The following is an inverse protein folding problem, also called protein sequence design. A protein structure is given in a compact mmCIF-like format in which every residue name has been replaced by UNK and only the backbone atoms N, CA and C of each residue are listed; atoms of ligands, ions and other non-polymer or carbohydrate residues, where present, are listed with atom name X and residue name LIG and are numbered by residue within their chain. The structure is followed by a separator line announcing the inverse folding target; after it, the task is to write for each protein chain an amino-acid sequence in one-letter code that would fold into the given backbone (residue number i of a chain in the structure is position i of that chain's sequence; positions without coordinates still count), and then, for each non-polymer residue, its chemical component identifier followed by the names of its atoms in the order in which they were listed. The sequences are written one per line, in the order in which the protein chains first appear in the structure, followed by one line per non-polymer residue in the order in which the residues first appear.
data_IF_195659762392
#
_entry.id   IF_195659762392
#
_cell.length_a   1.000
_cell.length_b   1.000
_cell.length_c   1.000
_cell.angle_alpha   90.00
_cell.angle_beta   90.00
_cell.angle_gamma   90.00
#
_symmetry.space_group_name_H-M   'P 1'
#
loop_
_entity.id
_entity.type
_entity.pdbx_description
1 polymer ?
#
# COMPACT_ATOMS: atom_id res chain seq x y z
N UNK A 1 2.36 -72.67 -13.15
CA UNK A 1 2.72 -74.23 -13.69
C UNK A 1 4.35 -73.38 -14.24
N UNK A 2 5.69 -74.06 -13.96
CA UNK A 2 6.86 -73.69 -13.97
C UNK A 2 7.04 -73.07 -15.28
N UNK A 3 8.15 -71.94 -15.37
CA UNK A 3 8.52 -71.78 -16.78
C UNK A 3 9.24 -72.32 -17.01
N UNK A 4 9.26 -72.76 -18.70
CA UNK A 4 9.59 -73.54 -19.08
C UNK A 4 10.78 -72.60 -20.24
N UNK A 5 11.92 -73.23 -20.36
CA UNK A 5 12.84 -72.17 -21.45
C UNK A 5 12.49 -72.72 -22.64
N UNK A 6 12.39 -71.33 -23.37
CA UNK A 6 11.91 -71.43 -25.08
C UNK A 6 13.08 -71.80 -25.65
N UNK A 7 12.18 -72.40 -26.95
CA UNK A 7 12.93 -72.61 -27.76
C UNK A 7 13.28 -72.17 -28.97
N UNK A 8 14.48 -71.64 -29.06
CA UNK A 8 15.56 -70.84 -29.86
C UNK A 8 16.01 -70.95 -31.03
N UNK A 9 16.17 -71.84 -31.09
CA UNK A 9 16.77 -73.21 -32.40
C UNK A 9 16.41 -73.64 -33.63
N UNK A 10 15.01 -72.92 -34.08
CA UNK A 10 14.72 -73.53 -35.31
C UNK A 10 15.12 -73.32 -36.46
N UNK A 11 14.98 -74.58 -36.70
CA UNK A 11 15.68 -75.02 -38.16
C UNK A 11 14.62 -75.17 -39.25
N UNK A 12 15.01 -75.31 -40.71
CA UNK A 12 14.29 -75.72 -41.88
C UNK A 12 13.87 -77.36 -41.36
N UNK A 13 12.75 -77.37 -41.70
CA UNK A 13 12.12 -78.63 -42.07
C UNK A 13 11.80 -78.93 -40.28
N UNK A 14 11.87 -78.16 -39.13
CA UNK A 14 11.43 -78.54 -37.71
C UNK A 14 9.76 -78.27 -38.01
N UNK A 15 9.01 -79.00 -37.75
CA UNK A 15 7.43 -79.25 -37.58
C UNK A 15 7.05 -78.69 -35.82
N UNK A 16 6.63 -77.72 -35.38
CA UNK A 16 6.40 -77.83 -34.23
C UNK A 16 5.00 -79.14 -33.82
N UNK A 17 5.55 -79.56 -32.75
CA UNK A 17 5.01 -80.02 -31.80
C UNK A 17 3.88 -80.16 -30.78
N UNK A 18 3.00 -80.68 -30.41
CA UNK A 18 1.78 -80.56 -29.26
C UNK A 18 3.21 -80.27 -27.87
N UNK A 19 4.26 -81.01 -27.74
CA UNK A 19 5.08 -80.34 -27.05
C UNK A 19 5.70 -78.70 -26.80
N UNK A 20 5.77 -78.28 -28.32
CA UNK A 20 6.22 -76.91 -28.24
C UNK A 20 5.03 -75.45 -28.21
N UNK A 21 3.98 -76.41 -28.33
CA UNK A 21 2.79 -75.38 -27.97
C UNK A 21 2.53 -75.08 -26.73
N UNK A 22 2.51 -76.47 -25.95
CA UNK A 22 1.87 -76.83 -24.52
C UNK A 22 3.17 -75.38 -23.86
N UNK A 23 4.18 -75.98 -24.60
CA UNK A 23 5.61 -75.29 -23.77
C UNK A 23 5.16 -73.33 -23.96
N UNK A 24 4.85 -73.29 -24.92
CA UNK A 24 4.60 -71.50 -25.31
C UNK A 24 3.25 -71.55 -24.62
N UNK A 25 1.77 -71.77 -24.61
CA UNK A 25 0.93 -71.61 -24.00
C UNK A 25 1.16 -71.72 -22.23
N UNK A 26 1.51 -72.78 -22.19
CA UNK A 26 2.31 -72.47 -20.28
C UNK A 26 3.00 -71.71 -19.84
N UNK A 27 4.27 -70.99 -20.78
CA UNK A 27 4.54 -69.46 -20.50
C UNK A 27 3.63 -68.77 -20.23
N UNK A 28 2.96 -68.84 -21.62
CA UNK A 28 2.23 -67.32 -21.53
C UNK A 28 1.06 -67.47 -20.39
N UNK A 29 0.52 -68.29 -20.02
CA UNK A 29 0.42 -68.75 -18.92
C UNK A 29 0.53 -68.18 -17.55
N UNK A 30 2.12 -68.51 -17.57
CA UNK A 30 3.21 -68.62 -16.31
C UNK A 30 3.13 -66.63 -16.36
N UNK A 31 2.77 -66.04 -17.01
CA UNK A 31 3.12 -64.87 -17.12
C UNK A 31 2.29 -64.08 -16.89
N UNK A 32 0.88 -64.53 -17.20
CA UNK A 32 -0.58 -63.69 -17.17
C UNK A 32 -0.69 -64.18 -15.20
N UNK A 33 -0.41 -65.46 -14.63
CA UNK A 33 -1.26 -65.92 -13.78
C UNK A 33 -0.04 -65.60 -12.50
N UNK A 34 1.12 -65.45 -12.87
CA UNK A 34 2.03 -64.98 -11.56
C UNK A 34 2.27 -64.37 -11.21
N UNK A 35 2.51 -63.59 -9.95
CA UNK A 35 2.24 -62.15 -9.06
C UNK A 35 4.01 -61.83 -9.89
N UNK A 36 4.27 -60.89 -10.15
CA UNK A 36 5.29 -60.07 -10.88
C UNK A 36 5.38 -58.90 -10.13
N UNK A 37 6.64 -58.28 -9.25
CA UNK A 37 7.19 -57.34 -8.33
C UNK A 37 7.70 -56.46 -9.32
N UNK A 38 7.22 -55.02 -10.28
CA UNK A 38 8.72 -54.32 -10.83
C UNK A 38 9.77 -53.96 -9.58
N UNK A 39 10.66 -53.65 -10.25
CA UNK A 39 11.84 -52.52 -9.85
C UNK A 39 11.59 -51.64 -9.16
N UNK A 40 11.73 -51.04 -8.20
CA UNK A 40 10.68 -49.60 -8.07
C UNK A 40 12.19 -48.88 -7.44
N UNK A 41 13.47 -49.39 -7.56
CA UNK A 41 14.96 -48.83 -8.00
C UNK A 41 15.61 -48.27 -9.12
N UNK A 42 15.04 -48.84 -10.27
CA UNK A 42 15.46 -48.91 -11.70
C UNK A 42 15.43 -47.62 -11.91
N UNK A 43 16.95 -47.03 -12.52
CA UNK A 43 16.64 -46.18 -13.63
C UNK A 43 15.89 -45.85 -14.99
N UNK A 44 15.36 -44.38 -14.57
CA UNK A 44 14.39 -44.36 -15.77
C UNK A 44 14.69 -44.99 -17.14
N UNK A 45 14.03 -44.75 -17.72
CA UNK A 45 14.36 -45.76 -19.33
C UNK A 45 13.30 -45.53 -20.23
N UNK A 46 13.18 -44.61 -21.09
CA UNK A 46 12.15 -43.88 -21.92
C UNK A 46 12.06 -44.98 -23.40
N UNK A 47 13.18 -45.80 -23.51
CA UNK A 47 12.36 -46.87 -24.34
C UNK A 47 13.23 -48.18 -23.63
N UNK A 48 13.00 -49.97 -24.24
CA UNK A 48 13.44 -50.83 -23.85
C UNK A 48 12.50 -52.18 -23.74
N UNK A 49 12.69 -53.06 -23.48
CA UNK A 49 12.23 -54.39 -22.70
C UNK A 49 11.23 -54.02 -22.00
N UNK A 50 9.58 -54.71 -22.45
CA UNK A 50 9.17 -53.98 -21.50
C UNK A 50 8.62 -54.40 -19.84
N UNK A 51 9.62 -55.10 -18.97
CA UNK A 51 9.81 -55.16 -17.58
C UNK A 51 10.62 -54.15 -17.41
N UNK A 52 12.14 -53.18 -17.94
CA UNK A 52 12.38 -51.73 -18.08
C UNK A 52 10.82 -50.51 -17.98
N UNK A 53 10.58 -50.72 -18.82
CA UNK A 53 9.54 -49.69 -18.60
C UNK A 53 8.17 -49.70 -17.76
N UNK A 54 8.20 -50.98 -16.95
CA UNK A 54 6.93 -51.10 -16.10
C UNK A 54 8.28 -51.11 -14.60
N UNK A 55 9.54 -51.20 -14.91
CA UNK A 55 10.56 -50.68 -13.75
C UNK A 55 10.51 -48.88 -13.48
N UNK A 56 10.44 -48.41 -14.93
CA UNK A 56 10.54 -47.33 -14.84
C UNK A 56 9.36 -46.14 -14.40
N UNK A 57 7.87 -46.66 -14.89
CA UNK A 57 6.74 -46.70 -13.87
C UNK A 57 6.68 -46.58 -12.45
N UNK A 58 6.96 -47.51 -12.45
CA UNK A 58 7.33 -47.92 -10.70
C UNK A 58 8.03 -47.05 -9.81
N UNK A 59 9.62 -46.91 -10.17
CA UNK A 59 10.11 -45.49 -9.61
C UNK A 59 9.72 -44.68 -9.55
N UNK A 60 8.94 -44.13 -10.55
CA UNK A 60 8.27 -42.25 -11.27
C UNK A 60 7.12 -42.45 -10.15
N UNK A 61 6.85 -43.56 -10.16
CA UNK A 61 5.46 -43.70 -9.35
C UNK A 61 6.09 -43.09 -7.36
N UNK A 62 6.84 -44.00 -7.09
CA UNK A 62 7.04 -44.21 -6.30
C UNK A 62 8.29 -42.40 -5.89
N UNK A 63 8.76 -42.05 -6.51
CA UNK A 63 9.43 -40.96 -6.76
C UNK A 63 8.49 -39.77 -6.68
N UNK A 64 7.27 -39.68 -7.33
CA UNK A 64 5.96 -38.49 -7.17
C UNK A 64 5.48 -38.75 -5.91
N UNK A 65 5.16 -39.78 -5.57
CA UNK A 65 4.29 -39.80 -4.43
C UNK A 65 5.11 -39.76 -2.43
N UNK A 66 6.43 -40.29 -2.81
CA UNK A 66 7.10 -40.11 -1.80
C UNK A 66 7.05 -40.96 -0.86
N UNK A 67 6.44 -41.96 -1.33
CA UNK A 67 6.17 -43.18 -0.32
C UNK A 67 7.20 -44.14 -0.05
N UNK A 68 7.03 -45.11 0.44
CA UNK A 68 8.29 -46.47 0.63
C UNK A 68 8.19 -47.34 -0.52
N UNK A 69 6.77 -47.52 -1.26
CA UNK A 69 6.74 -48.23 -2.15
C UNK A 69 5.78 -47.59 -3.24
N UNK A 70 5.60 -48.09 -4.50
CA UNK A 70 5.12 -47.29 -5.51
C UNK A 70 3.76 -47.82 -5.14
N UNK A 71 2.88 -48.55 -4.56
CA UNK A 71 1.61 -48.83 -4.68
C UNK A 71 1.42 -48.97 -3.25
N UNK A 72 1.89 -47.80 -2.16
CA UNK A 72 1.20 -47.23 -0.92
C UNK A 72 0.65 -46.35 -1.24
N UNK A 73 -0.45 -45.94 -0.14
CA UNK A 73 -1.91 -45.24 -0.58
C UNK A 73 -0.69 -43.64 -0.50
N UNK A 74 -1.11 -42.42 -1.52
CA UNK A 74 -0.66 -41.34 -1.60
C UNK A 74 -1.21 -40.57 -0.45
N UNK A 75 -0.92 -39.52 -0.14
CA UNK A 75 -0.73 -38.38 1.14
C UNK A 75 -2.47 -37.86 1.03
N UNK A 76 -2.41 -37.50 -0.58
CA UNK A 76 -3.80 -36.98 -0.79
C UNK A 76 -4.23 -37.49 -2.68
N UNK A 77 -5.38 -37.26 -2.90
CA UNK A 77 -5.69 -37.93 -4.11
C UNK A 77 -5.80 -36.53 -5.19
N UNK A 78 -6.05 -36.87 -6.56
CA UNK A 78 -6.48 -36.05 -7.15
C UNK A 78 -7.78 -35.25 -6.69
N UNK A 79 -8.85 -35.93 -6.76
CA UNK A 79 -10.25 -35.45 -6.53
C UNK A 79 -10.35 -34.37 -5.36
N UNK A 80 -9.07 -34.66 -4.26
CA UNK A 80 -8.72 -33.80 -3.23
C UNK A 80 -8.09 -32.72 -3.38
N UNK A 81 -6.93 -32.61 -4.29
CA UNK A 81 -5.91 -31.98 -4.53
C UNK A 81 -6.86 -30.53 -5.81
N UNK A 82 -7.85 -31.41 -6.62
CA UNK A 82 -8.61 -30.40 -7.37
C UNK A 82 -9.56 -29.35 -6.50
N UNK A 83 -10.12 -30.30 -5.12
CA UNK A 83 -10.37 -28.96 -3.79
C UNK A 83 -9.14 -28.47 -3.38
N UNK A 84 -8.19 -28.44 -3.83
CA UNK A 84 -7.04 -28.15 -1.98
C UNK A 84 -7.53 -26.35 -2.34
N UNK A 85 -7.76 -25.77 -3.19
CA UNK A 85 -8.14 -24.15 -2.91
C UNK A 85 -9.31 -24.29 -1.91
N UNK A 86 -10.39 -24.95 -2.18
CA UNK A 86 -11.72 -24.40 -1.51
C UNK A 86 -11.40 -24.92 0.03
N UNK A 87 -10.55 -26.14 0.59
CA UNK A 87 -9.80 -26.78 1.74
C UNK A 87 -9.91 -25.24 2.76
N UNK A 88 -8.88 -24.22 1.79
CA UNK A 88 -8.39 -23.02 2.98
C UNK A 88 -9.09 -21.94 2.63
N UNK A 89 -9.96 -22.03 2.15
CA UNK A 89 -11.42 -20.95 2.14
C UNK A 89 -12.48 -21.08 3.49
N UNK A 90 -13.07 -19.10 3.97
CA UNK A 90 -13.46 -19.30 4.96
C UNK A 90 -14.93 -20.73 5.01
N UNK A 91 -14.94 -21.35 6.19
CA UNK A 91 -15.70 -22.73 6.25
C UNK A 91 -15.21 -23.74 5.25
N UNK A 92 -14.06 -23.97 5.17
CA UNK A 92 -13.44 -25.57 4.93
C UNK A 92 -12.97 -26.03 5.55
N UNK A 93 -12.63 -27.59 5.70
CA UNK A 93 -12.05 -28.06 6.00
C UNK A 93 -10.90 -27.99 7.01
N UNK A 94 -9.73 -26.96 6.09
CA UNK A 94 -8.89 -26.64 6.83
C UNK A 94 -8.80 -24.85 6.43
N UNK A 95 -9.67 -24.02 6.81
CA UNK A 95 -9.32 -22.63 6.40
C UNK A 95 -8.47 -21.94 7.41
N UNK A 96 -7.53 -21.07 6.77
CA UNK A 96 -7.15 -20.28 7.54
C UNK A 96 -7.30 -18.92 7.67
N UNK A 97 -6.89 -19.20 9.62
CA UNK A 97 -7.49 -17.77 10.15
C UNK A 97 -6.23 -16.80 9.42
N UNK A 98 -6.82 -15.52 10.33
CA UNK A 98 -5.62 -13.98 10.19
C UNK A 98 -3.90 -14.69 10.90
N UNK A 99 -4.50 -15.25 11.57
CA UNK A 99 -2.88 -15.96 12.54
C UNK A 99 -2.08 -16.72 11.84
N UNK A 100 -2.65 -17.59 11.00
CA UNK A 100 -2.28 -18.94 10.14
C UNK A 100 -1.30 -17.79 9.25
N UNK A 101 -1.38 -16.73 8.92
CA UNK A 101 -0.63 -15.69 7.70
C UNK A 101 0.22 -14.76 8.16
N UNK A 102 -0.21 -14.66 9.45
CA UNK A 102 0.33 -13.10 10.32
C UNK A 102 -0.01 -12.14 9.62
N UNK A 103 -1.66 -12.18 9.06
CA UNK A 103 -2.78 -11.25 9.20
C UNK A 103 -3.15 -10.27 10.76
N UNK A 104 -3.60 -9.38 10.95
CA UNK A 104 -4.32 -8.57 11.69
C UNK A 104 -5.40 -9.72 11.93
N UNK A 105 -6.23 -9.89 12.83
CA UNK A 105 -7.46 -9.96 13.14
C UNK A 105 -8.51 -8.83 12.82
N UNK A 106 -9.87 -9.19 12.14
CA UNK A 106 -10.64 -8.46 12.15
C UNK A 106 -11.01 -7.19 13.46
N UNK A 107 -10.78 -8.23 14.47
CA UNK A 107 -10.96 -7.17 15.48
C UNK A 107 -9.76 -5.81 15.96
N UNK A 108 -8.60 -6.37 15.58
CA UNK A 108 -7.67 -5.52 15.01
C UNK A 108 -7.98 -4.45 14.27
N UNK A 109 -8.51 -4.68 13.12
CA UNK A 109 -8.20 -3.84 12.30
C UNK A 109 -9.43 -2.80 12.88
N UNK A 110 -10.91 -3.48 13.18
CA UNK A 110 -11.75 -2.48 13.70
C UNK A 110 -11.36 -1.36 14.73
N UNK A 111 -10.54 -2.54 15.71
CA UNK A 111 -10.60 -1.02 17.10
C UNK A 111 -9.61 0.08 16.34
N UNK A 112 -8.50 -0.37 14.98
CA UNK A 112 -7.60 0.56 14.70
C UNK A 112 -8.18 1.73 14.30
N UNK A 113 -9.57 0.85 12.96
CA UNK A 113 -10.36 2.11 12.20
C UNK A 113 -11.69 2.98 13.35
N UNK A 114 -11.41 2.19 14.68
CA UNK A 114 -12.07 3.17 15.58
C UNK A 114 -10.92 4.25 16.42
N UNK A 115 -10.39 3.87 16.51
CA UNK A 115 -9.42 4.94 16.89
C UNK A 115 -9.38 6.76 16.37
N UNK A 116 -10.11 7.21 17.40
CA UNK A 116 -10.04 9.11 17.34
C UNK A 116 -8.69 9.35 18.05
N UNK A 117 -8.54 10.43 17.46
CA UNK A 117 -7.15 11.38 18.18
C UNK A 117 -8.12 11.71 18.83
N UNK A 118 -7.71 12.49 20.37
CA UNK A 118 -8.27 13.27 21.44
C UNK A 118 -7.00 14.23 21.92
N UNK A 119 -7.65 15.46 22.73
CA UNK A 119 -6.91 16.22 23.21
C UNK A 119 -5.88 15.35 24.37
N UNK A 120 -6.11 14.19 24.63
CA UNK A 120 -5.49 13.16 25.78
C UNK A 120 -4.47 12.09 25.80
N UNK A 121 -5.26 11.94 24.08
CA UNK A 121 -5.17 10.26 23.52
C UNK A 121 -4.52 10.97 21.82
N UNK A 122 -2.98 9.65 21.92
CA UNK A 122 -2.78 9.77 20.66
C UNK A 122 -3.36 9.38 19.54
N UNK A 123 -4.22 9.64 18.95
CA UNK A 123 -4.69 8.54 17.44
C UNK A 123 -3.68 9.22 16.13
N UNK A 124 -4.38 8.66 14.67
CA UNK A 124 -3.73 9.45 13.61
C UNK A 124 -3.52 10.38 13.73
N UNK A 125 -3.44 11.78 14.35
CA UNK A 125 -3.33 13.17 14.39
C UNK A 125 -3.56 13.66 15.73
N UNK A 126 -2.68 14.37 16.35
CA UNK A 126 -2.47 15.12 17.83
C UNK A 126 -3.06 16.19 17.35
N UNK A 127 -4.59 16.40 18.41
CA UNK A 127 -4.76 17.78 18.42
C UNK A 127 -4.18 18.53 19.38
N UNK A 128 -3.03 19.85 18.81
CA UNK A 128 -2.57 20.77 19.42
C UNK A 128 -3.71 22.37 20.28
N UNK A 129 -3.26 23.21 20.48
CA UNK A 129 -3.58 24.31 21.15
C UNK A 129 -4.54 25.16 19.38
N UNK A 130 -5.52 25.45 19.67
CA UNK A 130 -5.90 26.17 18.03
C UNK A 130 -6.75 25.63 17.24
N UNK A 131 -6.44 24.64 17.02
CA UNK A 131 -6.83 23.55 16.11
C UNK A 131 -7.71 22.71 16.85
N UNK A 132 -8.87 22.44 15.97
CA UNK A 132 -10.03 21.62 16.15
C UNK A 132 -10.53 20.57 15.27
N UNK A 133 -10.74 19.46 15.89
CA UNK A 133 -11.02 18.28 15.40
C UNK A 133 -12.60 17.21 15.73
N UNK A 134 -13.52 17.59 14.43
CA UNK A 134 -14.80 17.00 14.98
C UNK A 134 -14.66 15.70 14.72
N UNK A 135 -16.23 15.30 15.30
CA UNK A 135 -16.97 13.66 15.45
C UNK A 135 -16.51 13.12 14.14
N UNK A 136 -16.06 13.88 12.97
CA UNK A 136 -16.21 13.03 11.90
C UNK A 136 -14.52 13.15 10.96
N UNK A 137 -13.88 13.89 12.10
CA UNK A 137 -12.30 13.58 11.53
C UNK A 137 -12.04 14.77 11.03
N UNK A 138 -12.73 15.77 10.61
CA UNK A 138 -12.47 17.28 9.79
C UNK A 138 -12.03 18.02 10.33
N UNK A 139 -10.22 18.51 10.16
CA UNK A 139 -9.49 19.66 10.78
C UNK A 139 -10.04 21.13 10.54
N UNK A 140 -10.11 21.61 11.61
CA UNK A 140 -10.44 23.23 11.42
C UNK A 140 -9.46 24.02 12.24
N UNK A 141 -8.86 24.96 11.49
CA UNK A 141 -8.11 26.33 12.73
C UNK A 141 -9.39 27.37 12.86
N UNK A 142 -9.86 27.33 13.49
CA UNK A 142 -10.74 28.26 13.98
C UNK A 142 -9.61 29.62 14.39
N UNK A 143 -9.90 30.64 14.18
CA UNK A 143 -9.10 31.97 14.86
C UNK A 143 -10.10 32.19 16.12
N UNK A 144 -9.48 31.61 17.37
CA UNK A 144 -10.37 31.43 18.32
C UNK A 144 -10.68 33.40 18.59
N UNK A 145 -9.85 34.11 18.69
CA UNK A 145 -9.92 35.75 18.99
C UNK A 145 -8.82 36.25 18.11
N UNK A 146 -9.90 37.87 17.63
CA UNK A 146 -8.74 38.62 17.50
C UNK A 146 -8.79 40.00 18.19
N UNK A 147 -7.72 40.50 18.64
CA UNK A 147 -7.78 41.39 19.71
C UNK A 147 -8.93 40.98 21.28
N UNK A 148 -8.99 40.05 21.49
CA UNK A 148 -9.31 39.20 22.59
C UNK A 148 -10.88 39.32 22.01
N UNK A 149 -11.32 39.48 21.20
CA UNK A 149 -12.70 38.83 20.49
C UNK A 149 -13.24 37.96 19.94
N UNK A 150 -14.03 37.42 20.40
CA UNK A 150 -14.27 35.84 19.92
C UNK A 150 -16.01 35.59 19.40
N UNK A 151 -15.97 34.54 18.63
CA UNK A 151 -17.84 34.76 17.69
C UNK A 151 -17.80 35.47 16.12
N UNK A 152 -18.09 36.03 15.90
CA UNK A 152 -18.47 37.15 14.34
C UNK A 152 -17.98 38.40 15.64
N UNK A 153 -16.23 38.21 15.13
CA UNK A 153 -15.51 39.14 15.02
C UNK A 153 -15.94 40.61 14.06
N UNK A 154 -16.61 41.75 14.66
CA UNK A 154 -16.30 42.81 14.61
C UNK A 154 -15.39 43.54 14.79
N UNK A 155 -14.71 44.27 14.45
CA UNK A 155 -13.25 44.92 14.75
C UNK A 155 -13.83 46.50 14.52
N UNK A 156 -13.24 47.60 15.75
CA UNK A 156 -13.26 48.96 15.78
C UNK A 156 -12.00 49.36 15.68
N UNK A 157 -12.34 50.75 15.35
CA UNK A 157 -10.65 51.27 15.45
C UNK A 157 -9.69 51.03 15.71
N UNK A 158 -9.83 51.14 17.35
CA UNK A 158 -9.22 50.62 18.65
C UNK A 158 -8.90 49.20 18.34
N UNK A 159 -9.13 48.40 17.94
CA UNK A 159 -9.10 46.80 17.98
C UNK A 159 -7.58 46.31 16.43
N UNK A 160 -7.64 47.66 15.72
CA UNK A 160 -6.36 47.71 15.18
C UNK A 160 -5.94 49.11 15.02
N UNK A 161 -6.08 49.87 16.00
CA UNK A 161 -4.69 51.02 16.91
C UNK A 161 -4.98 52.16 15.94
N UNK A 162 -6.38 52.21 14.91
CA UNK A 162 -6.64 53.23 14.25
C UNK A 162 -7.28 54.28 14.81
N UNK A 163 -7.23 54.37 16.24
CA UNK A 163 -7.41 55.26 17.44
C UNK A 163 -6.54 55.78 18.02
N UNK A 164 -5.49 55.53 17.36
CA UNK A 164 -4.28 56.13 18.15
C UNK A 164 -3.19 56.90 16.29
N UNK A 165 -4.12 57.13 15.96
CA UNK A 165 -4.01 57.88 14.82
C UNK A 165 -5.03 58.69 14.13
N UNK A 166 -4.15 60.01 13.57
CA UNK A 166 -5.57 60.94 12.91
C UNK A 166 -5.70 60.58 11.41
N UNK A 167 -6.64 59.41 11.19
CA UNK A 167 -7.34 59.03 10.47
C UNK A 167 -8.50 59.59 10.08
N UNK A 168 -7.54 61.09 8.96
CA UNK A 168 -9.14 61.94 8.41
C UNK A 168 -8.87 61.54 7.07
N UNK A 169 -10.35 61.67 6.32
CA UNK A 169 -9.76 61.50 4.87
C UNK A 169 -9.25 62.97 4.73
N UNK A 170 -9.06 63.06 3.00
CA UNK A 170 -8.31 64.02 2.11
C UNK A 170 -8.99 65.43 2.22
N UNK A 171 -10.19 65.06 2.97
CA UNK A 171 -11.54 66.61 2.30
C UNK A 171 -11.57 67.07 4.10
N UNK A 172 -11.23 66.30 4.72
CA UNK A 172 -11.22 66.67 6.53
C UNK A 172 -10.16 67.42 6.49
N UNK A 173 -8.59 66.65 6.06
CA UNK A 173 -7.31 67.73 6.64
C UNK A 173 -7.55 68.88 5.27
N UNK A 174 -8.20 69.26 4.50
CA UNK A 174 -8.13 70.06 4.03
C UNK A 174 -9.64 71.15 4.84
N UNK A 175 -10.05 70.80 5.45
CA UNK A 175 -11.50 71.89 6.01
C UNK A 175 -11.38 71.82 7.39
N UNK A 176 -10.48 71.15 7.86
CA UNK A 176 -10.52 71.20 9.78
C UNK A 176 -9.61 73.09 9.94
N UNK A 177 -10.91 73.65 10.41
CA UNK A 177 -10.28 75.03 11.22
C UNK A 177 -10.20 74.80 12.33
N UNK A 178 -10.22 73.73 12.85
CA UNK A 178 -9.60 73.19 14.58
C UNK A 178 -8.44 72.84 14.51
N UNK A 179 -7.86 72.63 13.52
CA UNK A 179 -6.64 72.14 13.84
C UNK A 179 -5.36 73.40 13.35
N UNK A 180 -4.41 73.39 13.93
CA UNK A 180 -3.24 74.68 13.21
C UNK A 180 -2.85 74.01 11.96
N UNK A 181 -2.72 74.54 11.06
CA UNK A 181 -1.31 74.35 9.88
C UNK A 181 -0.15 73.95 10.18
N UNK A 182 0.53 73.08 10.55
CA UNK A 182 1.61 72.39 10.68
C UNK A 182 2.77 72.29 9.51
N UNK A 183 3.30 73.95 8.83
CA UNK A 183 4.55 73.72 8.08
C UNK A 183 6.06 72.69 8.64
N UNK A 184 6.87 73.08 8.26
CA UNK A 184 8.23 72.23 8.05
C UNK A 184 8.97 73.88 8.45
N UNK A 185 9.74 73.24 9.88
CA UNK A 185 10.63 74.72 10.24
C UNK A 185 11.81 74.01 10.17
N UNK A 186 12.60 75.16 9.41
CA UNK A 186 13.55 74.67 8.42
C UNK A 186 14.96 76.11 9.08
N UNK A 187 16.15 75.63 9.07
CA UNK A 187 16.83 77.19 8.83
C UNK A 187 17.65 77.24 7.72
N UNK A 188 17.41 76.29 6.74
CA UNK A 188 18.28 76.49 5.26
C UNK A 188 17.04 75.82 4.24
N UNK A 189 17.58 76.33 3.34
CA UNK A 189 16.72 75.84 1.82
C UNK A 189 16.66 74.23 1.12
N UNK A 190 15.62 73.50 1.88
CA UNK A 190 15.65 72.00 1.41
C UNK A 190 15.51 72.30 -0.21
N UNK A 191 15.87 70.89 -1.05
CA UNK A 191 15.65 70.55 -2.12
C UNK A 191 13.84 70.78 -2.39
N UNK A 192 12.77 71.75 -3.34
CA UNK A 192 12.00 72.14 -3.04
C UNK A 192 11.41 71.31 -4.40
N UNK A 193 9.80 71.07 -4.35
CA UNK A 193 8.83 70.45 -4.80
C UNK A 193 8.17 71.28 -4.53
N UNK A 194 6.87 71.42 -6.32
CA UNK A 194 6.15 72.51 -6.13
C UNK A 194 4.75 72.68 -4.97
N UNK A 195 4.76 73.70 -4.05
CA UNK A 195 3.57 73.51 -3.41
C UNK A 195 3.97 73.37 -1.70
N UNK A 196 5.01 72.88 -1.74
CA UNK A 196 5.99 73.05 -0.43
C UNK A 196 6.04 74.29 0.02
N UNK A 197 5.33 74.71 1.27
CA UNK A 197 5.04 75.61 2.45
C UNK A 197 6.61 75.35 3.41
N UNK A 198 7.20 76.21 3.75
CA UNK A 198 8.68 76.10 5.21
C UNK A 198 8.21 77.09 5.82
N UNK A 199 8.23 77.22 7.50
CA UNK A 199 8.64 78.66 7.88
C UNK A 199 10.52 78.24 7.80
N UNK A 200 10.91 79.35 7.31
CA UNK A 200 12.20 79.87 7.50
C UNK A 200 13.00 80.56 8.54
N UNK A 201 13.55 79.90 9.38
CA UNK A 201 13.73 80.86 10.73
C UNK A 201 14.96 81.67 10.76
N UNK A 202 16.04 81.44 9.52
CA UNK A 202 17.03 82.79 9.45
C UNK A 202 16.50 83.63 8.91
N UNK A 203 15.19 83.50 8.46
CA UNK A 203 14.59 84.47 7.56
C UNK A 203 13.50 85.30 8.34
N UNK A 204 12.85 84.58 9.63
CA UNK A 204 11.58 84.59 9.73
C UNK A 204 10.62 84.69 9.17
N UNK A 205 10.67 84.27 7.95
CA UNK A 205 9.58 84.06 6.87
C UNK A 205 8.86 83.01 6.66
N UNK A 206 7.65 82.65 5.98
CA UNK A 206 7.15 81.82 5.46
C UNK A 206 7.46 81.54 4.14
N UNK A 207 7.88 80.62 3.34
CA UNK A 207 7.92 80.25 2.02
C UNK A 207 7.22 79.30 1.54
N UNK A 208 7.20 79.65 -0.06
CA UNK A 208 6.62 78.97 -0.70
C UNK A 208 7.49 78.36 -1.94
N UNK A 209 7.67 77.30 -2.45
CA UNK A 209 8.37 76.55 -3.60
C UNK A 209 7.32 76.53 -4.78
N UNK A 210 7.24 77.55 -5.70
CA UNK A 210 6.79 77.27 -6.79
C UNK A 210 7.45 76.71 -8.39
N UNK A 211 8.43 75.55 -8.22
CA UNK A 211 8.44 74.74 -8.73
C UNK A 211 10.52 75.21 -9.29
N UNK A 212 10.06 76.44 -9.63
CA UNK A 212 11.61 76.87 -10.11
C UNK A 212 12.38 77.90 -8.94
N UNK A 213 12.26 78.18 -8.00
CA UNK A 213 12.20 78.97 -7.11
C UNK A 213 12.06 79.18 -5.48
N UNK A 214 12.57 79.41 -4.50
CA UNK A 214 11.73 79.74 -3.13
C UNK A 214 11.15 81.37 -3.25
N UNK A 215 10.21 81.47 -3.03
CA UNK A 215 9.77 83.08 -2.97
C UNK A 215 9.28 83.21 -1.25
#
# INVERSE_FOLDING_TARGET
MPWQTPKTNWAAGNVPTAADFNRIEGNINYIEQESRTPDQTATPAASGPLQAILNFFAALLKAITGKTNWYDAPDITLASLAQHKSRHAIGGADALTPADIGAASQSALDAHLAEKASSTVLGHVKQGDGVNIDSNGVLSANVLSVAGKTGNVVLTKADVGLDQVDNMSATAIRTDTTKELRVEVVSAYPTGYQGRIIFHTGEGKFKGYTGSGWV
#
